data_IF_348922504484
#
_entry.id   IF_348922504484
#
_cell.length_a   1.000
_cell.length_b   1.000
_cell.length_c   1.000
_cell.angle_alpha   90.00
_cell.angle_beta   90.00
_cell.angle_gamma   90.00
#
_symmetry.space_group_name_H-M   'P 1'
#
loop_
_entity.id
_entity.type
_entity.pdbx_description
1 polymer ?
#
# COMPACT_ATOMS: atom_id res chain seq x y z
N UNK A 1 5.24 0.31 14.47
CA UNK A 1 4.41 0.39 13.43
C UNK A 1 4.97 -0.39 12.49
N UNK A 2 3.84 -1.67 11.73
CA UNK A 2 4.22 -2.51 10.68
C UNK A 2 4.56 -1.72 8.89
N UNK A 3 3.98 -0.94 8.70
CA UNK A 3 4.39 -0.24 7.57
C UNK A 3 6.07 0.33 7.79
N UNK A 4 6.63 -0.18 7.05
CA UNK A 4 7.95 -0.10 6.87
C UNK A 4 8.45 1.65 6.05
N UNK A 5 9.38 2.16 6.28
CA UNK A 5 9.81 3.50 5.36
C UNK A 5 9.88 3.30 3.94
N UNK A 6 9.20 2.96 2.99
CA UNK A 6 9.73 3.02 1.92
C UNK A 6 9.18 3.92 1.00
N UNK A 7 9.80 4.39 -0.12
CA UNK A 7 9.61 5.22 -0.81
C UNK A 7 9.05 4.82 -2.27
N UNK A 8 8.04 5.32 -3.13
CA UNK A 8 7.82 4.99 -4.39
C UNK A 8 7.81 5.75 -5.34
N UNK A 9 7.80 5.12 -6.70
CA UNK A 9 8.88 5.86 -7.76
C UNK A 9 7.78 7.04 -8.01
N UNK A 10 8.97 8.34 -8.45
CA UNK A 10 8.39 9.28 -8.57
C UNK A 10 7.05 9.59 -9.50
N UNK A 11 6.67 8.98 -10.22
CA UNK A 11 5.36 9.27 -11.37
C UNK A 11 3.96 8.95 -10.19
N UNK A 12 4.36 8.78 -9.32
CA UNK A 12 3.45 8.84 -8.13
C UNK A 12 3.13 9.69 -7.29
N UNK A 13 4.29 10.55 -7.11
CA UNK A 13 4.15 11.56 -6.54
C UNK A 13 5.72 11.18 -5.37
N UNK A 14 6.28 10.37 -5.42
CA UNK A 14 7.64 9.95 -4.62
C UNK A 14 6.86 10.29 -2.69
N UNK A 15 5.57 9.85 -2.68
CA UNK A 15 4.80 9.74 -1.48
C UNK A 15 5.56 8.94 -0.37
N UNK A 16 5.88 8.69 0.82
CA UNK A 16 6.33 8.10 2.05
C UNK A 16 5.64 7.55 2.38
N UNK A 17 5.17 5.76 2.59
CA UNK A 17 4.23 5.71 3.22
C UNK A 17 4.67 5.00 4.45
N UNK A 18 4.48 5.53 5.64
CA UNK A 18 4.89 5.44 7.07
C UNK A 18 3.74 4.94 8.18
N UNK A 19 2.43 4.78 7.68
CA UNK A 19 1.48 3.71 8.40
C UNK A 19 0.23 3.80 7.34
N UNK A 20 -0.86 3.09 8.22
CA UNK A 20 -2.41 2.63 7.47
C UNK A 20 -2.79 3.83 6.50
N UNK A 21 -2.69 5.33 7.17
CA UNK A 21 -3.37 6.12 6.79
C UNK A 21 -2.62 6.94 5.68
N UNK A 22 -1.16 6.60 5.51
CA UNK A 22 -1.01 7.15 3.98
C UNK A 22 -0.87 6.28 2.75
N UNK A 23 -0.96 4.63 3.36
CA UNK A 23 -0.82 3.68 2.52
C UNK A 23 -2.41 3.77 1.68
N UNK A 24 -3.75 4.18 2.81
CA UNK A 24 -5.07 4.79 2.35
C UNK A 24 -4.75 5.77 1.49
N UNK A 25 -4.35 6.81 1.64
CA UNK A 25 -4.31 8.02 1.03
C UNK A 25 -3.80 7.76 -0.48
N UNK A 26 -2.37 7.09 -0.71
CA UNK A 26 -2.33 6.77 -1.60
C UNK A 26 -3.05 5.83 -2.42
N UNK A 27 -4.12 4.78 -1.81
CA UNK A 27 -4.65 4.06 -2.58
C UNK A 27 -6.08 5.02 -3.50
N UNK A 28 -6.22 6.07 -2.74
CA UNK A 28 -7.30 7.03 -3.47
C UNK A 28 -6.58 8.03 -4.59
N UNK A 29 -4.99 8.00 -4.40
CA UNK A 29 -4.69 8.52 -5.54
C UNK A 29 -4.60 7.76 -7.01
N UNK A 30 -4.57 6.74 -7.03
CA UNK A 30 -4.33 5.38 -7.74
C UNK A 30 -5.53 5.18 -8.84
N UNK A 31 -5.21 5.31 -10.25
CA UNK A 31 -6.32 5.20 -11.42
C UNK A 31 -6.95 4.81 -11.41
N UNK A 32 -8.18 4.37 -11.66
CA UNK A 32 -9.26 3.14 -11.60
C UNK A 32 -8.47 1.96 -12.11
N UNK A 33 -8.03 1.61 -13.53
CA UNK A 33 -7.08 1.06 -13.94
C UNK A 33 -6.11 -0.10 -13.01
N UNK A 34 -5.65 0.61 -12.19
CA UNK A 34 -4.43 0.15 -11.06
C UNK A 34 -5.55 -0.34 -10.09
N UNK A 35 -6.73 0.16 -9.71
CA UNK A 35 -7.17 -0.59 -8.24
C UNK A 35 -7.86 -1.94 -8.81
N UNK A 36 -8.32 -1.82 -10.16
CA UNK A 36 -8.94 -3.32 -10.29
C UNK A 36 -7.99 -4.33 -10.86
N UNK A 37 -6.40 -4.15 -10.58
CA UNK A 37 -5.98 -5.11 -10.66
C UNK A 37 -5.77 -5.85 -9.05
N UNK A 38 -5.51 -7.60 -9.35
CA UNK A 38 -5.77 -8.33 -8.35
C UNK A 38 -5.13 -7.96 -7.27
N UNK A 39 -3.53 -7.88 -6.82
CA UNK A 39 -3.01 -6.98 -6.01
C UNK A 39 -3.42 -5.81 -4.81
N UNK A 40 -3.95 -5.24 -6.19
CA UNK A 40 -4.62 -3.80 -5.50
C UNK A 40 -5.66 -3.98 -4.48
N UNK A 41 -6.68 -4.63 -5.32
CA UNK A 41 -7.79 -5.28 -4.52
C UNK A 41 -7.81 -5.77 -3.37
N UNK A 42 -6.12 -6.93 -3.18
CA UNK A 42 -5.83 -7.39 -2.25
C UNK A 42 -4.87 -6.46 -0.68
N UNK A 43 -4.50 -5.31 -1.21
CA UNK A 43 -4.38 -4.83 -0.21
C UNK A 43 -5.04 -3.51 0.30
N UNK A 44 -5.97 -3.21 -0.56
CA UNK A 44 -7.59 -2.41 -0.24
C UNK A 44 -8.12 -3.33 0.62
N UNK A 45 -8.64 -4.36 0.91
CA UNK A 45 -9.20 -5.57 1.80
C UNK A 45 -8.56 -5.46 3.06
N UNK A 46 -6.88 -5.65 2.72
CA UNK A 46 -6.44 -5.72 4.45
C UNK A 46 -6.43 -4.65 4.77
N UNK A 47 -6.15 -3.16 4.23
CA UNK A 47 -6.27 -2.33 4.66
C UNK A 47 -6.87 -1.44 5.64
N UNK A 48 -8.15 -2.17 5.19
CA UNK A 48 -9.86 -2.04 5.72
C UNK A 48 -9.61 -2.76 6.77
N UNK A 49 -8.72 -3.88 7.00
CA UNK A 49 -8.83 -4.85 8.48
C UNK A 49 -7.84 -4.45 9.27
N UNK A 50 -6.75 -3.89 8.90
CA UNK A 50 -5.68 -3.32 9.56
C UNK A 50 -5.67 -2.68 10.60
N UNK A 51 -7.29 -2.03 11.25
CA UNK A 51 -7.09 -1.55 12.31
C UNK A 51 -7.73 -2.35 13.50
N UNK A 52 -8.25 -3.76 12.92
CA UNK A 52 -8.64 -4.90 14.14
C UNK A 52 -7.58 -5.24 14.96
N UNK A 53 -6.24 -5.55 14.31
CA UNK A 53 -4.84 -5.81 15.42
C UNK A 53 -3.83 -5.37 14.66
N UNK A 54 -2.82 -5.57 15.63
CA UNK A 54 -1.20 -5.27 14.96
C UNK A 54 -0.80 -6.57 13.99
N UNK A 55 -1.92 -7.90 13.69
CA UNK A 55 -1.59 -8.70 12.97
C UNK A 55 -2.38 -8.54 11.72
N UNK A 56 -3.55 -7.74 11.76
CA UNK A 56 -4.21 -7.38 10.59
C UNK A 56 -3.20 -6.28 9.82
N UNK A 57 -2.24 -4.96 10.43
CA UNK A 57 -2.02 -4.37 10.50
C UNK A 57 -0.52 -4.78 9.79
N UNK A 58 0.20 -5.90 10.29
CA UNK A 58 1.09 -6.28 9.30
C UNK A 58 0.72 -7.00 8.35
N UNK A 59 -0.40 -7.74 7.98
CA UNK A 59 -1.04 -8.45 6.68
C UNK A 59 -1.10 -7.14 5.61
N UNK A 60 -1.69 -5.91 6.20
CA UNK A 60 -2.23 -5.18 5.44
C UNK A 60 -0.76 -4.25 4.86
N UNK A 61 0.28 -3.96 5.15
CA UNK A 61 1.71 -3.68 5.54
C UNK A 61 1.94 -4.46 4.05
N UNK A 62 2.50 -5.63 4.34
CA UNK A 62 3.01 -6.71 3.58
C UNK A 62 1.82 -6.59 2.27
N UNK A 63 0.60 -6.82 2.16
CA UNK A 63 0.00 -6.74 1.37
C UNK A 63 0.13 -5.81 -0.07
N UNK A 64 0.54 -4.75 0.79
CA UNK A 64 0.65 -3.22 0.08
C UNK A 64 2.26 -3.44 -0.38
N UNK A 65 3.02 -3.41 -0.06
CA UNK A 65 3.99 -3.74 -0.43
C UNK A 65 4.43 -4.19 -1.26
N UNK A 66 3.65 -5.77 -1.43
CA UNK A 66 3.82 -6.74 -2.26
C UNK A 66 3.10 -6.19 -3.63
N UNK A 67 1.80 -5.36 -3.20
CA UNK A 67 1.14 -4.60 -4.66
C UNK A 67 2.07 -3.73 -5.41
N UNK A 68 3.03 -3.18 -4.99
CA UNK A 68 4.29 -2.05 -4.99
C UNK A 68 5.34 -2.89 -5.59
N UNK A 69 5.48 -3.65 -4.82
CA UNK A 69 7.03 -4.39 -5.80
C UNK A 69 6.28 -5.26 -7.11
N UNK A 70 4.67 -5.42 -7.10
CA UNK A 70 4.38 -6.16 -8.53
C UNK A 70 4.23 -5.09 -9.68
N UNK A 71 4.48 -4.02 -9.05
CA UNK A 71 4.53 -2.63 -10.33
C UNK A 71 5.87 -2.53 -10.64
N UNK A 72 6.66 -2.64 -9.71
CA UNK A 72 8.20 -2.17 -9.93
C UNK A 72 8.27 -0.36 -9.60
N UNK A 73 7.46 -0.61 -8.44
CA UNK A 73 7.55 1.29 -8.13
C UNK A 73 7.85 1.41 -6.59
N UNK A 74 8.72 0.26 -6.14
CA UNK A 74 9.91 0.76 -5.20
C UNK A 74 10.69 1.25 -5.51
N UNK A 75 10.81 2.35 -4.91
CA UNK A 75 12.26 3.10 -4.83
C UNK A 75 13.14 2.42 -3.86
N UNK A 76 14.40 1.97 -4.65
CA UNK A 76 15.60 1.18 -3.82
C UNK A 76 16.75 2.46 -2.86
#
# INVERSE_FOLDING_TARGET
MAFGNYKIKADFGGERITDRNSATAFMLTLTTIYRKKPHWKLADQALRQASKSAAAESRASAAFKAAIEAEGWLEN
#
